data_IF_240959762235
#
_entry.id   IF_240959762235
#
_cell.length_a   1.000
_cell.length_b   1.000
_cell.length_c   1.000
_cell.angle_alpha   90.00
_cell.angle_beta   90.00
_cell.angle_gamma   90.00
#
_symmetry.space_group_name_H-M   'P 1'
#
loop_
_entity.id
_entity.type
_entity.pdbx_description
1 polymer ?
#
# COMPACT_ATOMS: atom_id res chain seq x y z
N UNK A 1 -4.71 11.37 3.48
CA UNK A 1 -3.22 10.67 2.10
C UNK A 1 -5.17 10.16 1.69
N UNK A 2 -5.31 8.74 2.28
CA UNK A 2 -6.88 8.90 1.73
C UNK A 2 -7.79 9.85 2.52
N UNK A 3 -8.67 10.23 1.80
CA UNK A 3 -9.23 11.30 2.25
C UNK A 3 -10.98 10.90 1.03
N UNK A 4 -11.83 12.15 1.05
CA UNK A 4 -12.86 12.86 0.41
C UNK A 4 -12.40 13.63 -0.60
N UNK A 5 -11.57 14.34 -0.41
CA UNK A 5 -11.67 15.56 -0.51
C UNK A 5 -10.06 15.67 -0.71
N UNK A 6 -9.10 16.05 -2.07
CA UNK A 6 -8.06 16.10 -2.65
C UNK A 6 -8.48 17.13 -3.39
N UNK A 7 -7.52 18.46 -3.02
CA UNK A 7 -7.70 19.85 -3.52
C UNK A 7 -7.12 19.39 -4.73
N UNK A 8 -7.65 19.77 -6.22
CA UNK A 8 -7.05 19.74 -7.14
C UNK A 8 -7.31 20.95 -8.30
N UNK A 9 -6.46 21.98 -8.39
CA UNK A 9 -6.40 23.07 -9.08
C UNK A 9 -6.36 22.89 -11.16
N UNK A 10 -7.70 23.21 -11.50
CA UNK A 10 -7.89 22.69 -12.75
C UNK A 10 -7.87 23.90 -13.43
N UNK A 11 -8.13 23.83 -14.85
CA UNK A 11 -8.56 25.17 -15.50
C UNK A 11 -9.90 26.14 -15.49
N UNK A 12 -10.91 25.45 -14.69
CA UNK A 12 -11.88 25.62 -14.26
C UNK A 12 -12.03 25.90 -12.77
N UNK A 13 -10.77 25.97 -12.16
CA UNK A 13 -10.80 26.15 -10.60
C UNK A 13 -10.70 25.08 -10.30
N UNK A 14 -10.83 25.23 -8.37
CA UNK A 14 -10.50 23.73 -7.45
C UNK A 14 -11.79 22.92 -7.61
N UNK A 15 -11.44 21.76 -7.91
CA UNK A 15 -11.96 20.82 -7.84
C UNK A 15 -11.63 19.75 -6.97
N UNK A 16 -12.48 19.54 -5.86
CA UNK A 16 -12.43 17.79 -5.16
C UNK A 16 -12.17 16.56 -5.97
N UNK A 17 -10.97 15.67 -5.65
CA UNK A 17 -10.86 14.30 -5.85
C UNK A 17 -10.81 13.58 -4.69
N UNK A 18 -11.92 12.31 -4.87
CA UNK A 18 -11.62 11.43 -3.57
C UNK A 18 -10.92 10.41 -4.13
N UNK A 19 -9.84 9.72 -2.67
CA UNK A 19 -9.40 8.58 -3.50
C UNK A 19 -9.79 7.37 -2.36
N UNK A 20 -10.87 7.32 -2.38
CA UNK A 20 -11.64 6.56 -0.96
C UNK A 20 -12.73 6.10 -1.29
N UNK A 21 -13.12 4.94 -0.88
CA UNK A 21 -14.43 4.87 -0.80
C UNK A 21 -15.07 4.82 0.65
N UNK A 22 -15.54 4.96 1.14
CA UNK A 22 -16.77 5.26 2.54
C UNK A 22 -17.42 3.41 2.41
N UNK A 23 -17.18 2.87 3.91
CA UNK A 23 -18.35 1.73 4.08
C UNK A 23 -17.87 2.10 5.90
N UNK A 24 -18.50 0.69 6.62
CA UNK A 24 -18.79 0.28 7.87
C UNK A 24 -17.55 -0.89 8.21
N UNK A 25 -17.22 -1.61 6.85
CA UNK A 25 -16.21 -2.88 7.08
C UNK A 25 -14.90 -2.67 7.49
N UNK A 26 -14.03 -3.54 7.00
CA UNK A 26 -12.36 -3.49 7.68
C UNK A 26 -11.96 -3.12 6.37
N UNK A 27 -10.88 -2.43 6.66
CA UNK A 27 -10.19 -1.46 5.25
C UNK A 27 -9.16 -1.97 4.85
N UNK A 28 -9.44 -1.78 2.99
CA UNK A 28 -8.55 -2.25 2.37
C UNK A 28 -7.84 -1.27 1.26
N UNK A 29 -6.73 -1.38 0.55
CA UNK A 29 -6.01 -0.57 -0.02
C UNK A 29 -5.54 -1.01 -0.68
N UNK A 30 -5.90 -0.55 -1.96
CA UNK A 30 -5.13 -0.62 -3.61
C UNK A 30 -4.05 -0.01 -4.01
N UNK A 31 -3.24 -0.21 -4.59
CA UNK A 31 -2.28 0.59 -4.91
C UNK A 31 -1.15 0.30 -6.06
N UNK A 32 -1.15 1.07 -6.87
CA UNK A 32 -0.11 1.34 -7.91
C UNK A 32 1.39 1.48 -8.04
N UNK A 33 1.85 -0.13 -7.60
CA UNK A 33 3.79 -0.05 -7.78
C UNK A 33 4.39 -0.54 -8.88
N UNK A 34 3.76 -0.07 -10.56
CA UNK A 34 4.59 -0.30 -11.36
C UNK A 34 5.44 0.93 -11.55
N UNK A 35 5.36 1.73 -10.77
CA UNK A 35 6.19 3.57 -11.27
C UNK A 35 7.22 3.74 -10.62
N UNK A 36 8.11 4.55 -10.77
CA UNK A 36 8.99 5.11 -10.02
C UNK A 36 9.34 5.40 -8.91
N UNK A 37 7.97 6.08 -8.50
CA UNK A 37 7.85 6.77 -7.72
C UNK A 37 6.31 5.57 -7.24
N UNK A 38 6.24 5.66 -5.87
CA UNK A 38 5.52 4.77 -5.20
C UNK A 38 4.31 5.19 -4.50
N UNK A 39 3.22 5.20 -4.07
CA UNK A 39 2.80 5.28 -2.79
C UNK A 39 2.80 5.31 -1.76
N UNK A 40 3.96 4.59 -0.99
CA UNK A 40 4.60 4.41 -0.17
C UNK A 40 5.97 4.67 -0.38
N UNK A 41 6.66 5.40 0.41
CA UNK A 41 8.38 5.51 -0.32
C UNK A 41 9.17 5.03 1.37
N UNK A 42 9.65 4.31 1.01
CA UNK A 42 10.84 3.85 2.52
C UNK A 42 12.08 4.85 1.65
N UNK A 43 12.78 5.38 2.46
CA UNK A 43 13.77 6.37 2.73
C UNK A 43 15.05 5.85 3.38
N UNK A 44 16.09 5.09 3.06
CA UNK A 44 17.10 4.77 3.96
C UNK A 44 18.59 5.91 3.58
N UNK A 45 18.51 6.27 4.56
CA UNK A 45 19.82 7.34 4.73
C UNK A 45 21.19 6.64 4.89
N UNK A 46 20.67 5.69 6.08
CA UNK A 46 21.92 4.89 6.64
C UNK A 46 21.35 3.86 6.52
N UNK A 47 22.00 2.48 5.94
CA UNK A 47 21.21 1.10 5.78
C UNK A 47 21.82 0.45 6.96
N UNK A 48 20.93 -0.87 7.31
CA UNK A 48 20.59 -1.34 8.63
C UNK A 48 22.58 -2.07 8.40
N UNK A 49 22.98 -1.59 9.80
CA UNK A 49 24.51 -2.63 10.00
C UNK A 49 24.36 -2.56 10.87
N UNK A 50 24.68 -4.20 10.74
CA UNK A 50 24.56 -4.79 12.50
C UNK A 50 26.02 -4.69 13.17
N UNK A 51 25.87 -4.50 14.62
CA UNK A 51 27.15 -3.80 15.35
C UNK A 51 27.06 -4.71 16.73
N UNK A 52 28.70 -5.89 16.87
CA UNK A 52 28.43 -6.50 17.86
C UNK A 52 29.88 -6.18 18.38
N UNK A 53 29.82 -6.02 19.92
CA UNK A 53 31.06 -6.09 20.87
C UNK A 53 30.92 -7.20 21.74
N UNK A 54 31.42 -8.16 20.61
CA UNK A 54 31.49 -9.60 21.45
C UNK A 54 33.31 -10.21 21.89
N UNK A 55 34.17 -9.23 21.69
CA UNK A 55 35.71 -9.67 21.71
C UNK A 55 35.63 -10.02 23.34
N UNK A 56 36.47 -10.94 23.92
CA UNK A 56 36.68 -11.16 25.13
C UNK A 56 37.73 -10.25 25.60
N UNK A 57 38.23 -9.95 24.93
CA UNK A 57 39.77 -8.97 25.33
C UNK A 57 39.19 -7.50 25.08
N UNK A 58 37.81 -7.24 24.94
CA UNK A 58 37.30 -5.63 24.70
C UNK A 58 37.22 -5.42 26.26
N UNK A 59 37.52 -4.03 26.66
CA UNK A 59 37.33 -3.78 28.37
C UNK A 59 35.62 -3.46 28.63
N UNK A 60 34.76 -3.43 28.24
CA UNK A 60 33.61 -3.76 28.56
C UNK A 60 32.92 -5.16 28.80
N UNK A 61 33.53 -5.70 27.97
CA UNK A 61 33.28 -7.52 28.07
C UNK A 61 33.82 -8.00 29.16
N UNK A 62 35.28 -7.66 29.58
CA UNK A 62 36.12 -8.18 30.34
C UNK A 62 35.60 -7.50 31.67
N UNK A 63 35.54 -6.38 32.20
CA UNK A 63 34.75 -5.78 32.82
C UNK A 63 33.53 -6.03 33.57
N UNK A 64 32.77 -6.04 32.53
CA UNK A 64 30.95 -6.21 33.03
C UNK A 64 30.32 -7.63 32.64
N UNK A 65 31.55 -8.46 32.01
CA UNK A 65 30.68 -9.61 31.49
C UNK A 65 29.81 -9.76 30.48
N UNK A 66 29.44 -8.65 30.05
CA UNK A 66 28.40 -8.21 28.83
C UNK A 66 28.54 -8.74 27.51
N UNK A 67 28.31 -9.02 26.74
CA UNK A 67 27.91 -8.56 24.71
C UNK A 67 27.25 -7.79 24.55
N UNK A 68 27.26 -6.92 23.82
CA UNK A 68 26.86 -5.39 23.32
C UNK A 68 26.40 -6.06 21.72
N UNK A 69 25.20 -5.95 21.31
CA UNK A 69 24.98 -5.71 19.84
C UNK A 69 23.52 -4.59 19.72
N UNK A 70 24.38 -4.60 18.52
CA UNK A 70 23.21 -2.99 18.34
C UNK A 70 23.50 -2.78 16.68
N UNK A 71 22.33 -1.80 15.85
CA UNK A 71 22.06 -1.88 15.11
C UNK A 71 21.67 -0.27 14.53
N UNK A 72 22.73 0.12 13.97
CA UNK A 72 22.68 1.06 13.27
C UNK A 72 22.00 1.42 12.03
N UNK A 73 21.03 2.11 12.11
CA UNK A 73 20.24 2.64 10.49
C UNK A 73 19.39 3.75 10.79
N UNK A 74 19.59 4.95 9.77
CA UNK A 74 18.84 6.05 9.83
C UNK A 74 17.71 5.66 8.43
N UNK A 75 16.40 5.79 8.52
CA UNK A 75 15.80 5.40 7.65
C UNK A 75 14.16 6.36 8.47
N UNK A 76 13.67 6.49 7.19
CA UNK A 76 11.75 6.76 6.96
C UNK A 76 10.94 6.63 6.07
N UNK A 77 10.09 6.26 6.55
CA UNK A 77 8.62 6.30 5.94
C UNK A 77 8.09 7.61 5.18
N UNK A 78 7.82 7.50 4.31
CA UNK A 78 7.11 8.82 3.77
C UNK A 78 6.03 8.40 2.80
N UNK A 79 4.40 9.13 2.46
CA UNK A 79 3.59 8.84 1.48
C UNK A 79 4.39 9.73 0.12
N UNK A 80 4.10 9.05 -0.74
CA UNK A 80 4.09 9.25 -2.15
C UNK A 80 3.05 10.42 -2.72
N UNK A 81 2.33 9.99 -4.22
CA UNK A 81 1.46 11.07 -4.56
C UNK A 81 0.22 9.89 -4.06
N UNK A 82 -0.71 10.98 -3.65
CA UNK A 82 -2.10 10.76 -3.67
C UNK A 82 -3.19 9.67 -4.33
N UNK A 83 -2.60 10.11 -6.07
CA UNK A 83 -3.43 8.91 -6.81
C UNK A 83 -3.06 7.77 -7.47
N UNK A 84 -1.77 7.82 -6.59
CA UNK A 84 -1.25 6.07 -6.68
C UNK A 84 -1.89 4.91 -5.51
N UNK A 85 -2.92 5.30 -4.75
CA UNK A 85 -3.22 4.65 -3.74
C UNK A 85 -5.15 4.80 -3.69
N UNK A 86 -5.91 3.99 -3.27
CA UNK A 86 -7.13 4.20 -3.12
C UNK A 86 -7.78 2.87 -1.94
N UNK A 87 -7.84 3.91 -0.65
CA UNK A 87 -8.35 3.28 -0.23
C UNK A 87 -9.84 2.91 0.32
N UNK A 88 -10.36 1.56 0.90
CA UNK A 88 -11.89 1.55 0.67
C UNK A 88 -12.38 0.73 1.88
N UNK A 89 -13.68 0.94 2.69
CA UNK A 89 -14.17 0.38 3.86
C UNK A 89 -15.38 0.10 3.51
N UNK A 90 -15.77 -0.26 2.08
CA UNK A 90 -16.67 -1.13 2.01
C UNK A 90 -16.55 -2.75 1.87
N UNK A 91 -17.28 -3.33 1.38
CA UNK A 91 -16.89 -5.01 1.41
C UNK A 91 -16.47 -5.24 0.14
N UNK A 92 -15.32 -6.11 0.28
CA UNK A 92 -14.27 -6.36 -0.55
C UNK A 92 -15.07 -7.34 -1.37
N UNK A 93 -15.35 -7.21 -2.37
CA UNK A 93 -16.20 -8.05 -3.76
C UNK A 93 -15.45 -7.35 -5.36
N UNK A 94 -16.29 -7.98 -6.29
CA UNK A 94 -15.60 -7.88 -7.21
C UNK A 94 -16.51 -6.37 -7.82
N UNK A 95 -17.47 -6.04 -7.14
CA UNK A 95 -18.11 -4.66 -8.26
C UNK A 95 -17.52 -3.52 -7.18
N UNK A 96 -17.06 -3.52 -5.86
CA UNK A 96 -16.25 -2.76 -5.19
C UNK A 96 -15.06 -2.59 -5.86
N UNK A 97 -13.91 -4.01 -6.05
CA UNK A 97 -12.85 -3.51 -6.69
C UNK A 97 -12.43 -3.12 -7.74
N UNK A 98 -13.63 -3.54 -8.56
CA UNK A 98 -13.96 -3.00 -9.90
C UNK A 98 -13.89 -1.51 -10.05
N UNK A 99 -14.76 -0.84 -9.33
CA UNK A 99 -14.85 0.63 -8.95
C UNK A 99 -13.94 1.07 -8.41
N UNK A 100 -12.92 0.68 -7.56
CA UNK A 100 -11.54 1.00 -6.88
C UNK A 100 -10.87 1.16 -8.28
N UNK A 101 -10.76 -0.22 -8.86
CA UNK A 101 -9.61 0.27 -10.45
C UNK A 101 -9.79 1.11 -11.20
N UNK A 102 -11.43 1.29 -11.37
CA UNK A 102 -11.64 2.57 -12.37
C UNK A 102 -11.45 4.02 -12.27
N UNK A 103 -11.66 3.98 -10.91
CA UNK A 103 -12.11 5.07 -10.05
C UNK A 103 -10.17 5.43 -10.12
N UNK A 104 -9.22 4.66 -9.70
CA UNK A 104 -8.03 4.36 -9.92
C UNK A 104 -7.12 4.93 -11.44
N UNK A 105 -7.87 4.17 -12.40
CA UNK A 105 -7.23 4.43 -13.62
C UNK A 105 -7.83 5.46 -14.38
N UNK A 106 -8.56 5.95 -13.95
CA UNK A 106 -9.29 7.95 -14.53
C UNK A 106 -8.83 9.27 -13.23
N UNK A 107 -7.79 8.86 -12.50
CA UNK A 107 -7.36 9.98 -11.97
C UNK A 107 -6.39 10.66 -13.04
N UNK A 108 -7.05 11.72 -13.17
CA UNK A 108 -6.23 13.01 -14.66
C UNK A 108 -5.59 13.89 -12.91
N UNK A 109 -4.68 14.86 -14.31
CA UNK A 109 -3.48 15.67 -13.95
C UNK A 109 -4.47 17.19 -13.76
N UNK A 110 -3.88 18.09 -13.05
CA UNK A 110 -4.48 19.39 -13.25
C UNK A 110 -5.05 19.83 -14.33
N UNK A 111 -4.09 19.54 -15.55
CA UNK A 111 -4.10 19.84 -16.85
C UNK A 111 -5.53 19.08 -17.80
N UNK A 112 -5.97 18.15 -16.85
CA UNK A 112 -6.87 16.77 -17.30
C UNK A 112 -6.32 15.87 -18.08
N UNK A 113 -4.87 15.70 -17.81
CA UNK A 113 -4.30 14.45 -18.69
C UNK A 113 -4.45 13.33 -17.96
N UNK A 114 -4.81 12.21 -18.30
CA UNK A 114 -5.10 10.89 -17.50
C UNK A 114 -3.19 10.63 -17.02
N UNK A 115 -3.55 10.00 -15.83
CA UNK A 115 -2.22 9.99 -15.10
C UNK A 115 -1.47 8.69 -15.59
N UNK A 116 -3.00 7.65 -15.84
CA UNK A 116 -2.20 6.09 -16.20
C UNK A 116 -1.97 5.13 -15.16
N UNK A 117 -2.26 5.75 -14.32
CA UNK A 117 -2.14 4.90 -13.05
C UNK A 117 -2.80 3.07 -13.00
N UNK A 118 -2.36 2.54 -12.46
CA UNK A 118 -2.17 0.92 -12.61
C UNK A 118 -2.16 -0.01 -11.68
N UNK A 119 -3.29 -0.32 -11.03
CA UNK A 119 -3.80 -0.95 -9.22
C UNK A 119 -3.02 -2.24 -9.88
N UNK A 120 -1.87 -2.34 -9.24
CA UNK A 120 -1.23 -3.52 -9.22
C UNK A 120 -0.74 -4.25 -7.90
N UNK A 121 -1.23 -3.62 -6.41
CA UNK A 121 -0.90 -4.08 -5.32
C UNK A 121 -1.98 -4.38 -4.68
N UNK A 122 -2.78 -5.13 -3.65
CA UNK A 122 -4.08 -5.26 -2.86
C UNK A 122 -3.51 -5.66 -1.55
N UNK A 123 -3.93 -4.53 -0.69
CA UNK A 123 -3.35 -4.43 0.73
C UNK A 123 -4.52 -5.36 1.87
N UNK A 124 -4.77 -5.84 2.37
CA UNK A 124 -5.56 -6.83 3.16
C UNK A 124 -5.22 -6.93 4.93
N UNK A 125 -6.56 -6.59 5.66
CA UNK A 125 -6.26 -7.46 6.88
C UNK A 125 -6.65 -8.51 6.84
N UNK A 126 -6.15 -9.26 8.07
CA UNK A 126 -6.43 -10.96 7.88
C UNK A 126 -7.95 -11.09 8.01
N UNK A 127 -8.65 -10.32 8.61
CA UNK A 127 -10.21 -10.63 8.07
C UNK A 127 -10.48 -10.73 6.58
N UNK A 128 -10.36 -10.19 5.73
CA UNK A 128 -10.42 -10.09 4.56
C UNK A 128 -9.57 -11.08 3.47
N UNK A 129 -8.78 -12.08 3.96
CA UNK A 129 -8.11 -12.88 3.42
C UNK A 129 -8.44 -13.47 2.34
N UNK A 130 -9.07 -14.33 3.35
CA UNK A 130 -10.39 -15.58 2.38
C UNK A 130 -11.25 -14.75 1.29
N UNK A 131 -11.56 -13.91 1.22
CA UNK A 131 -12.50 -12.60 0.03
C UNK A 131 -11.10 -12.56 -1.12
N UNK A 132 -9.96 -11.71 -0.41
CA UNK A 132 -9.14 -11.30 -1.82
C UNK A 132 -8.68 -12.66 -2.30
N UNK A 133 -7.99 -13.77 -1.22
CA UNK A 133 -8.16 -14.68 -2.36
C UNK A 133 -8.74 -15.44 -3.09
N UNK A 134 -10.08 -15.31 -3.02
CA UNK A 134 -11.33 -15.84 -3.60
C UNK A 134 -11.22 -14.85 -4.74
N UNK A 135 -11.05 -13.86 -4.92
CA UNK A 135 -11.15 -12.66 -5.81
C UNK A 135 -9.46 -12.67 -6.25
N UNK A 136 -8.35 -12.86 -6.10
CA UNK A 136 -7.17 -12.36 -7.24
C UNK A 136 -6.75 -13.77 -7.24
N UNK A 137 -7.30 -15.35 -6.76
CA UNK A 137 -6.20 -16.27 -6.98
C UNK A 137 -7.19 -17.46 -7.53
N UNK A 138 -8.37 -17.28 -7.57
CA UNK A 138 -9.37 -18.18 -8.43
C UNK A 138 -9.55 -18.36 -9.65
N UNK A 139 -9.73 -19.50 -10.30
CA UNK A 139 -9.91 -19.41 -11.47
C UNK A 139 -11.50 -18.87 -12.14
N UNK A 140 -12.27 -19.36 -10.99
CA UNK A 140 -13.75 -19.36 -11.46
C UNK A 140 -13.94 -18.22 -10.38
N UNK A 141 -15.15 -17.42 -10.90
CA UNK A 141 -16.21 -16.64 -10.27
C UNK A 141 -17.53 -17.20 -9.00
N UNK A 142 -17.63 -16.54 -8.34
CA UNK A 142 -19.17 -16.74 -7.51
C UNK A 142 -20.04 -16.69 -9.05
N UNK A 143 -21.12 -17.90 -8.67
CA UNK A 143 -22.25 -18.38 -9.79
C UNK A 143 -21.44 -18.59 -11.08
N UNK A 144 -19.99 -19.25 -11.32
CA UNK A 144 -19.07 -19.59 -12.56
C UNK A 144 -18.89 -18.46 -13.73
N UNK A 145 -18.16 -19.00 -14.34
CA UNK A 145 -17.46 -18.90 -15.39
C UNK A 145 -16.37 -18.23 -14.96
N UNK A 146 -15.14 -17.65 -15.99
CA UNK A 146 -14.10 -17.49 -16.09
C UNK A 146 -13.58 -16.19 -15.18
N UNK A 147 -12.51 -16.03 -14.14
CA UNK A 147 -12.74 -14.66 -12.84
C UNK A 147 -11.96 -14.01 -13.98
N UNK A 148 -11.94 -12.49 -14.51
CA UNK A 148 -11.39 -11.71 -14.94
C UNK A 148 -10.36 -10.73 -13.86
N UNK A 149 -10.25 -10.90 -12.82
CA UNK A 149 -9.78 -10.29 -11.77
C UNK A 149 -8.43 -10.89 -10.95
N UNK A 150 -8.28 -12.32 -11.64
CA UNK A 150 -7.36 -12.98 -11.46
C UNK A 150 -5.79 -12.65 -11.58
N UNK A 151 -5.04 -12.49 -10.55
CA UNK A 151 -3.56 -11.66 -11.39
C UNK A 151 -3.43 -10.49 -11.51
N UNK A 152 -5.02 -9.43 -11.45
CA UNK A 152 -4.71 -8.64 -12.02
C UNK A 152 -4.35 -7.45 -10.28
N UNK A 153 -3.73 -8.00 -9.57
CA UNK A 153 -2.54 -7.35 -8.46
C UNK A 153 -2.33 -8.50 -7.42
N UNK A 154 -0.85 -8.66 -6.83
CA UNK A 154 -0.49 -9.50 -5.65
C UNK A 154 -1.03 -8.76 -4.72
N UNK A 155 -1.72 -9.63 -3.84
CA UNK A 155 -2.21 -9.96 -2.17
C UNK A 155 -1.08 -9.55 -1.64
N UNK A 156 -1.29 -8.31 -0.07
CA UNK A 156 -0.55 -8.28 1.01
C UNK A 156 -1.45 -8.72 1.93
N UNK A 157 -1.43 -9.60 2.51
CA UNK A 157 -2.45 -9.81 3.85
C UNK A 157 -1.22 -9.25 5.07
N UNK A 158 -1.83 -8.31 5.61
CA UNK A 158 -1.46 -7.79 6.87
C UNK A 158 -2.12 -6.97 8.09
N UNK A 159 -1.49 -7.68 9.67
CA UNK A 159 -2.32 -7.26 10.23
C UNK A 159 -2.44 -5.80 11.31
N UNK A 160 -1.41 -4.93 10.22
CA UNK A 160 -1.42 -3.46 10.45
C UNK A 160 -2.25 -2.55 9.67
N UNK A 161 -3.03 -3.65 9.01
CA UNK A 161 -4.14 -2.37 8.46
C UNK A 161 -5.99 -2.38 9.22
N UNK A 162 -5.71 -3.40 9.94
CA UNK A 162 -6.91 -3.46 10.62
C UNK A 162 -7.13 -2.59 11.81
#
# INVERSE_FOLDING_TARGET
YFDTDHPVERETGLTSVSNMQAGAGPAWFLLDTSRTVRPIIWQEREKYEFQSIVKTDDPHVFINDEYMYGVRARVNAGFGLWQLAFGSQAALDETNYAAARAAMMDFRSDSGRILGVSPTVLVVPPALESDALHLLNTETKDGGGSNPWKGTAELIVTPYVA
#
